data_IF_042557178114
#
_entry.id   IF_042557178114
#
_cell.length_a   1.000
_cell.length_b   1.000
_cell.length_c   1.000
_cell.angle_alpha   90.00
_cell.angle_beta   90.00
_cell.angle_gamma   90.00
#
_symmetry.space_group_name_H-M   'P 1'
#
loop_
_entity.id
_entity.type
_entity.pdbx_description
1 polymer ?
#
# COMPACT_ATOMS: atom_id res chain seq x y z
N UNK A 1 -1.10 18.98 4.71
CA UNK A 1 -0.17 18.28 4.67
C UNK A 1 0.93 18.87 4.02
N UNK A 2 2.26 18.49 4.16
CA UNK A 2 3.41 19.11 3.34
C UNK A 2 3.46 18.12 1.80
N UNK A 3 4.07 18.41 0.91
CA UNK A 3 4.31 17.37 -0.16
C UNK A 3 5.44 16.11 0.83
N UNK A 4 6.06 16.65 1.29
CA UNK A 4 7.05 15.61 2.08
C UNK A 4 6.40 14.77 3.03
N UNK A 5 5.11 15.05 3.18
CA UNK A 5 4.14 13.59 3.79
C UNK A 5 3.44 13.35 2.94
N UNK A 6 3.04 13.30 1.80
CA UNK A 6 2.34 13.28 0.82
C UNK A 6 3.40 11.83 0.22
N UNK A 7 4.74 12.18 -0.36
CA UNK A 7 5.78 11.50 -0.77
C UNK A 7 6.15 10.47 -0.12
N UNK A 8 5.99 10.34 1.36
CA UNK A 8 6.02 9.21 2.66
C UNK A 8 5.16 8.52 2.75
N UNK A 9 4.27 8.94 2.30
CA UNK A 9 2.65 7.70 2.21
C UNK A 9 2.94 7.15 0.79
N UNK A 10 3.20 7.83 0.08
CA UNK A 10 3.48 6.96 -1.57
C UNK A 10 4.42 5.77 -1.51
N UNK A 11 6.11 6.48 -0.71
CA UNK A 11 6.56 5.24 -0.75
C UNK A 11 6.35 4.34 0.14
N UNK A 12 5.78 4.44 1.26
CA UNK A 12 4.48 2.94 2.28
C UNK A 12 4.01 2.40 1.28
N UNK A 13 2.95 3.14 0.42
CA UNK A 13 2.24 2.30 -0.20
C UNK A 13 2.82 1.69 -1.48
N UNK A 14 4.00 2.13 -2.08
CA UNK A 14 4.88 1.19 -3.16
C UNK A 14 5.57 -0.01 -2.31
N UNK A 15 6.43 0.38 -0.96
CA UNK A 15 6.97 -0.60 -0.32
C UNK A 15 5.76 -1.93 -0.12
N UNK A 16 4.76 -1.64 0.37
CA UNK A 16 3.69 -2.10 0.94
C UNK A 16 3.07 -3.21 -0.15
N UNK A 17 2.59 -2.74 -1.57
CA UNK A 17 2.27 -3.43 -2.76
C UNK A 17 3.60 -4.26 -3.56
N UNK A 18 4.82 -3.62 -3.41
CA UNK A 18 6.05 -5.13 -3.59
C UNK A 18 6.10 -6.06 -2.56
N UNK A 19 5.83 -5.78 -1.15
CA UNK A 19 5.80 -7.31 -0.52
C UNK A 19 4.78 -7.99 -0.53
N UNK A 20 2.99 -7.78 -0.53
CA UNK A 20 2.41 -8.04 -1.06
C UNK A 20 2.36 -8.68 -2.56
N UNK A 21 2.87 -8.23 -3.27
CA UNK A 21 3.11 -9.14 -4.53
C UNK A 21 4.16 -10.74 -4.59
N UNK A 22 5.05 -9.78 -3.62
CA UNK A 22 6.05 -10.99 -3.29
C UNK A 22 5.91 -12.39 -2.14
N UNK A 23 4.80 -11.82 -1.78
CA UNK A 23 4.13 -13.44 -0.62
C UNK A 23 3.47 -13.65 -1.77
N UNK A 24 2.49 -13.34 -2.41
CA UNK A 24 1.45 -14.06 -3.30
C UNK A 24 2.33 -14.62 -4.06
N UNK A 25 3.34 -14.19 -4.64
CA UNK A 25 4.29 -15.31 -6.07
C UNK A 25 5.04 -16.37 -5.06
N UNK A 26 5.45 -16.22 -3.86
CA UNK A 26 5.83 -16.81 -3.08
C UNK A 26 5.22 -18.27 -2.76
N UNK A 27 3.66 -18.09 -2.86
CA UNK A 27 2.36 -18.61 -2.61
C UNK A 27 2.20 -18.76 -1.20
N UNK A 28 2.64 -17.87 -0.34
CA UNK A 28 3.07 -17.68 1.44
C UNK A 28 1.05 -17.30 1.12
N UNK A 29 0.81 -16.32 0.14
CA UNK A 29 -0.76 -15.79 0.79
C UNK A 29 -1.28 -16.07 -0.87
N UNK A 30 -2.90 -15.89 -0.44
CA UNK A 30 -3.93 -16.82 -1.67
C UNK A 30 -4.27 -15.18 -2.40
N UNK A 31 -4.70 -14.76 -3.31
CA UNK A 31 -5.15 -13.89 -4.23
C UNK A 31 -6.14 -13.17 -3.14
N UNK A 32 -7.22 -13.49 -2.52
CA UNK A 32 -7.98 -12.55 -1.64
C UNK A 32 -7.18 -11.97 -0.71
N UNK A 33 -6.24 -12.67 0.13
CA UNK A 33 -5.49 -11.79 1.43
C UNK A 33 -4.42 -10.82 0.80
N UNK A 34 -4.33 -10.70 -0.42
CA UNK A 34 -3.16 -9.87 -1.01
C UNK A 34 -3.96 -8.58 -1.52
N UNK A 35 -5.13 -9.19 -2.12
CA UNK A 35 -6.12 -7.88 -2.35
C UNK A 35 -6.30 -7.36 -1.08
N UNK A 36 -7.12 -8.23 -0.17
CA UNK A 36 -7.30 -7.12 1.19
C UNK A 36 -6.20 -6.02 1.70
N UNK A 37 -4.93 -6.62 1.59
CA UNK A 37 -3.32 -6.01 2.35
C UNK A 37 -3.13 -5.07 1.06
N UNK A 38 -3.25 -4.99 -0.45
CA UNK A 38 -3.56 -4.08 -1.05
C UNK A 38 -4.59 -2.70 -0.97
N UNK A 39 -5.85 -3.07 -0.69
CA UNK A 39 -7.25 -2.30 -0.40
C UNK A 39 -6.46 -1.32 0.61
N UNK A 40 -6.15 -2.37 1.71
CA UNK A 40 -5.63 -1.75 3.08
C UNK A 40 -4.71 -0.23 2.71
N UNK A 41 -3.82 -0.37 1.99
CA UNK A 41 -2.47 0.57 1.56
C UNK A 41 -3.06 1.51 0.62
N UNK A 42 -4.28 1.30 -0.37
CA UNK A 42 -4.65 2.22 -0.91
C UNK A 42 -5.50 3.35 -0.09
N UNK A 43 -6.66 2.88 1.13
CA UNK A 43 -6.81 3.64 1.75
C UNK A 43 -5.94 4.11 2.11
N UNK A 44 -5.34 4.12 3.12
CA UNK A 44 -4.25 4.58 4.19
C UNK A 44 -2.88 5.96 3.21
N UNK A 45 -3.15 5.64 1.42
CA UNK A 45 -2.90 6.61 0.57
C UNK A 45 -3.72 7.16 0.90
N UNK A 46 -4.99 6.86 0.26
CA UNK A 46 -6.40 8.09 -0.26
C UNK A 46 -6.30 9.04 0.89
N UNK A 47 -6.38 8.62 2.10
CA UNK A 47 -6.56 9.21 3.11
C UNK A 47 -5.10 11.15 3.87
N UNK A 48 -3.90 10.10 3.12
CA UNK A 48 -2.91 10.82 2.83
C UNK A 48 -3.00 12.06 2.36
N UNK A 49 -3.68 11.43 0.67
CA UNK A 49 -3.58 12.77 -0.45
C UNK A 49 -4.76 13.75 -0.18
N UNK A 50 -6.07 13.45 0.70
CA UNK A 50 -7.19 13.84 0.68
C UNK A 50 -7.03 15.08 1.97
N UNK A 51 -5.76 14.46 2.81
CA UNK A 51 -5.62 15.38 3.92
C UNK A 51 -4.22 16.40 3.47
N UNK A 52 -3.39 16.63 2.50
CA UNK A 52 -3.03 17.16 1.98
C UNK A 52 -3.10 18.33 1.45
#
# INVERSE_FOLDING_TARGET
>A
MSDDELDEAVAKFLKGAEKAYSEYEKGYVDADATLDVLETHLEELREAHESA
#
